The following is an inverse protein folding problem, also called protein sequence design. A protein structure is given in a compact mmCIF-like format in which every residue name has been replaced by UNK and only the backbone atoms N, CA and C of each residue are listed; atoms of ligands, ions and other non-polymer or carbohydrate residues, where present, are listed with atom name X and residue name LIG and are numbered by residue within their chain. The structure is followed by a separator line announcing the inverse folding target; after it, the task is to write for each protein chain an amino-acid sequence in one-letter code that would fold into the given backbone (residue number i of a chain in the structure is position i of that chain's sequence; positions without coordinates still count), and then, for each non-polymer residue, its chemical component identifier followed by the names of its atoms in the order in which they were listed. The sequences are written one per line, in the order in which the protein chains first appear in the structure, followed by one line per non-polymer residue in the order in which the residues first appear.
data_IF_609476713765
#
_entry.id   IF_609476713765
#
_cell.length_a   1.000
_cell.length_b   1.000
_cell.length_c   1.000
_cell.angle_alpha   90.00
_cell.angle_beta   90.00
_cell.angle_gamma   90.00
#
_symmetry.space_group_name_H-M   'P 1'
#
loop_
_entity.id
_entity.type
_entity.pdbx_description
1 polymer ?
#
# COMPACT_ATOMS: atom_id res chain seq x y z
N UNK A 1 -14.41 -3.47 -23.92
CA UNK A 1 -13.43 -3.97 -22.68
C UNK A 1 -14.88 -4.71 -21.55
N UNK A 2 -15.16 -5.78 -21.40
CA UNK A 2 -16.20 -6.14 -20.29
C UNK A 2 -15.87 -5.78 -19.31
N UNK A 3 -17.26 -5.68 -18.22
CA UNK A 3 -16.82 -5.41 -16.96
C UNK A 3 -15.50 -6.33 -16.29
N UNK A 4 -16.04 -7.31 -16.55
CA UNK A 4 -15.21 -8.44 -16.05
C UNK A 4 -13.95 -8.71 -16.41
N UNK A 5 -13.27 -8.18 -17.47
CA UNK A 5 -11.70 -7.97 -17.59
C UNK A 5 -11.01 -6.79 -17.11
N UNK A 6 -12.11 -5.76 -17.08
CA UNK A 6 -11.29 -4.53 -15.92
C UNK A 6 -11.36 -5.07 -14.68
N UNK A 7 -12.09 -6.44 -14.11
CA UNK A 7 -11.61 -6.37 -12.33
C UNK A 7 -10.74 -7.79 -12.91
N UNK A 8 -10.59 -8.16 -13.78
CA UNK A 8 -9.26 -9.28 -13.29
C UNK A 8 -8.32 -8.42 -13.98
N UNK A 9 -8.05 -7.57 -14.59
CA UNK A 9 -6.83 -6.99 -14.57
C UNK A 9 -6.66 -5.72 -13.96
N UNK A 10 -7.56 -5.31 -12.85
CA UNK A 10 -6.91 -4.20 -11.43
C UNK A 10 -6.72 -5.21 -10.25
N UNK A 11 -7.28 -7.12 -10.45
CA UNK A 11 -6.52 -8.33 -9.75
C UNK A 11 -4.70 -8.59 -10.16
N UNK A 12 -5.17 -8.52 -11.05
CA UNK A 12 -3.62 -8.85 -11.99
C UNK A 12 -1.99 -7.74 -11.51
N UNK A 13 -3.13 -6.69 -11.35
CA UNK A 13 -2.03 -5.52 -10.89
C UNK A 13 -1.74 -5.37 -9.39
N UNK A 14 -2.83 -5.53 -8.67
CA UNK A 14 -2.51 -5.54 -7.24
C UNK A 14 -2.07 -6.85 -6.90
N UNK A 15 -2.13 -7.90 -7.56
CA UNK A 15 -0.72 -8.92 -7.16
C UNK A 15 0.38 -8.79 -7.54
N UNK A 16 0.92 -7.90 -8.25
CA UNK A 16 1.98 -7.37 -8.86
C UNK A 16 2.68 -6.48 -7.64
N UNK A 17 1.30 -5.20 -7.34
CA UNK A 17 2.16 -4.83 -6.50
C UNK A 17 2.29 -5.36 -5.03
N UNK A 18 1.57 -6.27 -4.77
CA UNK A 18 1.87 -7.52 -3.61
C UNK A 18 3.02 -7.98 -3.45
N UNK A 19 4.00 -8.45 -5.01
CA UNK A 19 5.20 -9.34 -5.14
C UNK A 19 6.07 -7.94 -4.98
N UNK A 20 6.06 -7.01 -5.40
CA UNK A 20 7.07 -5.48 -4.74
C UNK A 20 7.10 -5.57 -3.43
N UNK A 21 5.99 -4.96 -2.72
CA UNK A 21 6.08 -4.84 -1.51
C UNK A 21 6.43 -6.27 -0.78
N UNK A 22 6.39 -7.11 -1.31
CA UNK A 22 7.05 -8.53 -0.30
C UNK A 22 9.00 -8.14 -0.51
N UNK A 23 9.09 -8.48 -2.03
CA UNK A 23 10.53 -7.87 -1.85
C UNK A 23 11.39 -7.24 -1.49
N UNK A 24 10.71 -5.85 -1.16
CA UNK A 24 11.28 -4.76 -0.57
C UNK A 24 10.97 -5.06 0.66
N UNK A 25 10.14 -5.56 1.69
CA UNK A 25 10.07 -6.05 3.21
C UNK A 25 11.19 -6.70 3.06
N UNK A 26 11.44 -8.07 2.23
CA UNK A 26 12.55 -9.00 2.43
C UNK A 26 14.02 -8.29 2.53
N UNK A 27 13.88 -7.44 1.58
CA UNK A 27 15.49 -7.12 1.51
C UNK A 27 15.88 -5.61 2.10
N UNK A 28 14.93 -4.77 2.80
CA UNK A 28 14.94 -3.86 3.48
C UNK A 28 15.28 -4.42 5.41
N UNK A 29 14.63 -5.52 5.64
CA UNK A 29 15.00 -5.55 6.95
C UNK A 29 14.11 -5.23 8.09
N UNK A 30 12.43 -4.13 6.82
CA UNK A 30 12.07 -3.44 7.86
C UNK A 30 10.86 -4.04 8.83
N UNK A 31 9.80 -3.56 9.61
CA UNK A 31 8.45 -4.48 10.29
C UNK A 31 7.64 -4.45 9.44
N UNK A 32 7.57 -3.20 8.84
CA UNK A 32 6.26 -3.26 7.42
C UNK A 32 6.27 -2.30 6.48
N UNK A 33 6.03 -2.54 5.01
CA UNK A 33 6.00 -1.74 4.63
C UNK A 33 4.56 -1.91 3.65
N UNK A 34 4.35 -0.43 3.27
CA UNK A 34 2.75 0.18 3.06
C UNK A 34 2.71 1.00 2.03
N UNK A 35 2.01 0.35 1.19
CA UNK A 35 1.65 1.41 -0.21
C UNK A 35 0.15 2.14 0.48
N UNK A 36 -0.10 3.82 0.49
CA UNK A 36 -0.65 4.23 0.58
C UNK A 36 -0.91 5.41 -0.50
N UNK A 37 -2.27 6.12 -0.74
CA UNK A 37 -2.53 7.03 -1.46
C UNK A 37 -2.35 8.41 -0.63
N UNK A 38 -2.53 9.27 -1.59
CA UNK A 38 -2.37 10.67 -1.64
C UNK A 38 -4.09 11.18 -0.21
N UNK A 39 -5.09 10.29 -0.28
CA UNK A 39 -5.85 10.46 0.40
C UNK A 39 -5.86 9.72 2.08
N UNK A 40 -5.00 9.05 2.18
CA UNK A 40 -4.63 8.00 3.36
C UNK A 40 -5.19 6.66 3.21
N UNK A 41 -5.59 6.46 1.86
CA UNK A 41 -6.19 4.85 1.99
C UNK A 41 -4.97 3.58 1.45
N UNK A 42 -5.08 2.97 2.48
CA UNK A 42 -3.90 1.63 2.46
C UNK A 42 -4.26 0.37 1.29
N UNK A 43 -3.54 0.99 0.38
CA UNK A 43 -3.70 -0.19 -1.01
C UNK A 43 -3.22 -1.89 -0.76
N UNK A 44 -2.19 -1.61 -0.23
CA UNK A 44 -1.25 -2.66 0.02
C UNK A 44 -0.17 -2.93 0.88
N UNK A 45 0.03 -3.91 1.75
CA UNK A 45 1.15 -3.94 2.93
C UNK A 45 1.98 -5.32 2.88
N UNK A 46 3.03 -5.12 3.65
CA UNK A 46 3.32 -6.16 3.44
C UNK A 46 4.15 -6.56 5.07
N UNK A 47 4.72 -7.45 5.76
CA UNK A 47 5.09 -7.26 7.35
C UNK A 47 3.65 -7.30 7.72
N UNK A 48 4.21 -7.50 9.26
CA UNK A 48 3.15 -7.89 10.70
C UNK A 48 3.08 -6.94 11.56
N UNK A 49 3.08 -5.79 11.99
CA UNK A 49 2.75 -4.64 12.99
C UNK A 49 1.77 -5.21 13.54
N UNK A 50 1.91 -4.66 15.16
CA UNK A 50 1.24 -4.75 16.08
C UNK A 50 -0.13 -3.31 16.16
N UNK A 51 0.08 -2.51 14.95
CA UNK A 51 -0.66 -1.52 15.69
C UNK A 51 -2.00 -0.72 14.56
N UNK A 52 -2.74 -0.01 14.57
CA UNK A 52 -3.91 0.18 13.52
C UNK A 52 -2.70 0.42 12.18
N UNK A 53 -2.83 0.00 11.32
CA UNK A 53 -1.99 0.25 9.94
C UNK A 53 -3.50 1.10 9.03
N UNK A 54 -4.75 1.54 9.05
CA UNK A 54 -5.78 2.21 8.33
C UNK A 54 -5.12 3.51 9.29
N UNK A 55 -5.19 3.66 10.73
CA UNK A 55 -4.85 4.75 11.26
C UNK A 55 -3.59 5.51 11.15
N UNK A 56 -2.50 4.50 10.81
CA UNK A 56 -0.97 5.07 10.31
C UNK A 56 -1.01 5.95 8.94
N UNK A 57 -2.04 4.84 8.18
CA UNK A 57 -1.67 5.36 6.88
C UNK A 57 -2.50 6.15 6.53
N UNK A 58 -3.18 6.86 7.05
CA UNK A 58 -4.49 8.12 7.32
C UNK A 58 -3.21 9.62 7.78
N UNK A 59 -3.04 8.87 9.05
CA UNK A 59 -1.43 9.90 9.72
C UNK A 59 -0.21 10.04 8.53
N UNK A 60 0.03 9.19 7.70
CA UNK A 60 1.36 9.45 6.61
C UNK A 60 0.93 10.56 5.85
N UNK A 61 -0.23 10.15 5.46
CA UNK A 61 -1.27 11.11 4.17
C UNK A 61 -1.33 12.32 5.09
N UNK A 62 -1.72 12.29 5.78
CA UNK A 62 -1.73 14.15 6.52
C UNK A 62 0.07 15.13 6.63
N UNK A 63 0.69 13.72 7.38
CA UNK A 63 1.90 14.14 7.21
C UNK A 63 2.90 14.89 6.15
N UNK A 64 2.04 13.94 4.85
CA UNK A 64 2.73 13.93 3.80
C UNK A 64 2.24 15.68 3.11
N UNK A 65 0.96 15.47 3.22
CA UNK A 65 0.64 16.94 2.89
C UNK A 65 0.53 18.30 3.66
N UNK A 66 0.86 18.04 4.49
CA UNK A 66 1.29 19.23 5.68
C UNK A 66 3.24 19.68 5.34
N UNK A 67 3.79 18.78 4.64
CA UNK A 67 5.23 18.96 4.55
C UNK A 67 5.12 19.11 2.96
N UNK A 68 4.22 19.36 1.67
CA UNK A 68 4.46 19.00 0.73
C UNK A 68 4.59 20.93 -0.10
N UNK A 69 4.78 21.73 0.73
CA UNK A 69 4.95 22.93 0.79
C UNK A 69 6.31 23.19 0.04
#
# INVERSE_FOLDING_TARGET
MDNKDQVQLQLQNLRQVQGVLRRIFSEAGTHGVYLVDESGFLIAEAGKINLDRVALAALVAASFGATAE
#
